data_IF_442569276965
#
_entry.id   IF_442569276965
#
_cell.length_a   1.000
_cell.length_b   1.000
_cell.length_c   1.000
_cell.angle_alpha   90.00
_cell.angle_beta   90.00
_cell.angle_gamma   90.00
#
_symmetry.space_group_name_H-M   'P 1'
#
loop_
_entity.id
_entity.type
_entity.pdbx_description
1 polymer ?
#
# COMPACT_ATOMS: atom_id res chain seq x y z
N UNK A 1 4.32 -5.08 -8.94
CA UNK A 1 3.95 -5.44 -7.87
C UNK A 1 3.20 -4.20 -6.95
N UNK A 2 2.42 -4.11 -6.49
CA UNK A 2 2.46 -2.98 -5.21
C UNK A 2 2.49 -3.10 -4.22
N UNK A 3 3.01 -1.84 -3.20
CA UNK A 3 3.69 -1.66 -1.96
C UNK A 3 3.04 -1.10 -1.49
N UNK A 4 1.84 -0.83 -0.57
CA UNK A 4 0.98 0.00 0.25
C UNK A 4 1.97 0.23 1.39
N UNK A 5 1.68 1.46 1.44
CA UNK A 5 2.70 2.56 2.49
C UNK A 5 1.78 3.10 3.15
N UNK A 6 0.51 4.00 2.96
CA UNK A 6 0.18 4.94 4.02
C UNK A 6 -1.66 4.47 3.50
N UNK A 7 -2.77 4.61 4.35
CA UNK A 7 -3.97 4.79 4.21
C UNK A 7 -4.61 6.60 4.51
N UNK A 8 -5.35 7.07 4.14
CA UNK A 8 -6.20 8.16 4.29
C UNK A 8 -7.68 8.16 4.09
N UNK A 9 -8.03 7.75 5.76
CA UNK A 9 -9.42 7.32 5.86
C UNK A 9 -10.46 9.35 5.83
N UNK A 10 -11.63 9.03 5.60
CA UNK A 10 -12.12 10.37 5.53
C UNK A 10 -12.47 10.75 7.04
N UNK A 11 -12.24 11.88 7.11
CA UNK A 11 -12.25 12.88 8.45
C UNK A 11 -13.95 12.46 9.36
N UNK A 12 -15.09 11.80 8.38
CA UNK A 12 -16.10 11.57 9.19
C UNK A 12 -15.78 10.27 9.46
N UNK A 13 -16.57 9.96 10.99
CA UNK A 13 -16.79 8.92 11.71
C UNK A 13 -17.55 7.58 11.21
N UNK A 14 -18.75 8.04 10.36
CA UNK A 14 -19.57 7.56 9.45
C UNK A 14 -18.84 6.35 8.28
N UNK A 15 -17.81 7.15 7.88
CA UNK A 15 -16.79 6.82 6.67
C UNK A 15 -15.50 6.79 7.10
N UNK A 16 -14.94 5.95 7.63
CA UNK A 16 -14.27 5.19 8.45
C UNK A 16 -13.67 4.13 7.57
N UNK A 17 -14.27 3.68 7.04
CA UNK A 17 -14.36 2.18 6.37
C UNK A 17 -14.16 2.76 4.39
N UNK A 18 -14.53 4.20 3.84
CA UNK A 18 -14.16 4.67 2.72
C UNK A 18 -12.75 5.58 3.02
N UNK A 19 -11.43 4.96 2.54
CA UNK A 19 -10.08 5.39 3.13
C UNK A 19 -9.32 4.92 1.41
N UNK A 20 -8.29 5.87 1.41
CA UNK A 20 -7.32 5.91 -0.01
C UNK A 20 -6.44 5.14 0.40
N UNK A 21 -5.86 4.64 0.10
CA UNK A 21 -4.86 3.84 -0.30
C UNK A 21 -3.58 4.03 -1.18
N UNK A 22 -2.23 4.86 -0.51
CA UNK A 22 -1.29 5.33 -1.01
C UNK A 22 -0.02 4.04 -1.20
N UNK A 23 0.37 4.03 -2.35
CA UNK A 23 1.20 2.77 -2.42
C UNK A 23 2.49 3.15 -3.93
N UNK A 24 3.46 2.38 -3.93
CA UNK A 24 4.40 2.68 -4.72
C UNK A 24 4.31 0.98 -5.94
N UNK A 25 4.38 1.52 -6.95
CA UNK A 25 5.07 0.75 -7.84
C UNK A 25 5.90 -0.13 -8.38
N UNK A 26 6.23 -1.07 -7.86
CA UNK A 26 7.62 -2.10 -7.95
C UNK A 26 7.17 -3.16 -9.33
N UNK A 27 8.71 -3.09 -10.03
CA UNK A 27 8.35 -3.76 -11.54
C UNK A 27 9.12 -4.88 -10.81
N UNK A 28 9.13 -5.70 -12.04
CA UNK A 28 10.07 -7.43 -12.05
C UNK A 28 11.29 -7.06 -11.47
N UNK A 29 12.29 -5.94 -11.31
CA UNK A 29 13.32 -5.84 -10.91
C UNK A 29 13.36 -5.55 -9.61
N UNK A 30 12.18 -5.14 -8.69
CA UNK A 30 12.37 -4.79 -7.54
C UNK A 30 12.20 -3.01 -7.04
N UNK A 31 12.21 -2.42 -8.53
CA UNK A 31 12.75 -0.78 -8.87
C UNK A 31 11.19 -0.04 -8.56
N UNK A 32 11.09 0.95 -8.05
CA UNK A 32 9.68 1.69 -7.63
C UNK A 32 9.86 2.34 -8.79
N UNK A 33 8.95 2.10 -9.58
CA UNK A 33 8.21 2.96 -10.96
C UNK A 33 7.50 4.03 -10.87
N UNK A 34 6.86 4.05 -10.06
CA UNK A 34 5.37 4.70 -9.65
C UNK A 34 5.43 4.88 -8.39
N UNK A 35 4.28 5.85 -8.42
CA UNK A 35 3.62 6.32 -7.08
C UNK A 35 2.10 6.45 -7.42
N UNK A 36 0.92 6.06 -6.71
CA UNK A 36 -0.36 5.62 -7.30
C UNK A 36 -1.31 5.77 -5.84
N UNK A 37 -2.82 6.08 -5.90
CA UNK A 37 -3.51 6.38 -5.00
C UNK A 37 -4.48 5.17 -5.57
N UNK A 38 -5.37 4.48 -4.82
CA UNK A 38 -6.85 3.45 -5.32
C UNK A 38 -7.79 3.86 -3.72
N UNK A 39 -8.92 3.91 -4.37
CA UNK A 39 -10.00 3.70 -3.49
C UNK A 39 -9.51 2.44 -2.41
N UNK A 40 -10.05 1.84 -1.41
CA UNK A 40 -10.11 0.23 -0.78
C UNK A 40 -10.96 -0.52 -1.60
N UNK A 41 -11.93 0.00 -2.37
CA UNK A 41 -12.62 -1.04 -3.51
C UNK A 41 -11.55 -1.44 -4.42
N UNK A 42 -11.20 -0.35 -5.64
CA UNK A 42 -10.49 -0.44 -6.62
C UNK A 42 -9.36 -1.60 -6.13
N UNK A 43 -8.27 -1.24 -4.77
CA UNK A 43 -7.35 -2.50 -4.15
C UNK A 43 -7.80 -3.62 -4.56
N UNK A 44 -9.06 -3.37 -3.72
CA UNK A 44 -9.40 -5.04 -3.28
C UNK A 44 -9.77 -5.83 -4.74
N UNK A 45 -10.55 -5.39 -5.32
CA UNK A 45 -10.82 -5.87 -6.77
C UNK A 45 -9.85 -6.00 -7.65
N UNK A 46 -8.82 -5.22 -7.38
CA UNK A 46 -7.28 -5.77 -8.29
C UNK A 46 -6.50 -7.16 -7.49
N UNK A 47 -6.67 -6.86 -6.18
CA UNK A 47 -6.16 -8.37 -5.51
C UNK A 47 -6.97 -9.61 -5.87
N UNK A 48 -7.84 -9.12 -5.66
CA UNK A 48 -8.96 -10.44 -6.17
C UNK A 48 -8.53 -11.02 -7.58
N UNK A 49 -8.22 -9.89 -8.56
CA UNK A 49 -8.63 -9.89 -10.22
C UNK A 49 -6.93 -10.93 -9.89
N UNK A 50 -5.54 -10.42 -9.21
CA UNK A 50 -4.46 -10.87 -9.82
C UNK A 50 -4.23 -12.21 -8.90
N UNK A 51 -5.01 -12.61 -7.86
CA UNK A 51 -5.10 -13.98 -6.86
C UNK A 51 -5.90 -14.83 -8.04
N UNK A 52 -6.57 -14.85 -8.52
CA UNK A 52 -7.31 -15.87 -8.98
C UNK A 52 -6.48 -16.27 -10.76
N UNK A 53 -5.44 -15.34 -11.05
CA UNK A 53 -4.61 -15.60 -12.18
C UNK A 53 -3.44 -16.08 -11.49
N UNK A 54 -3.24 -15.87 -10.50
CA UNK A 54 -1.89 -16.40 -10.12
C UNK A 54 -1.57 -16.73 -8.49
N UNK A 55 -2.90 -17.25 -7.82
CA UNK A 55 -2.67 -17.80 -6.60
C UNK A 55 -2.12 -16.86 -5.70
N UNK A 56 -1.45 -15.40 -5.90
CA UNK A 56 -0.80 -14.82 -5.00
C UNK A 56 -1.29 -13.94 -5.09
N UNK A 57 -1.00 -12.55 -3.75
CA UNK A 57 -0.91 -11.49 -4.00
C UNK A 57 0.05 -10.46 -4.62
N UNK A 58 -0.56 -9.87 -5.07
CA UNK A 58 0.14 -8.60 -6.09
C UNK A 58 0.36 -7.16 -5.26
N UNK A 59 -0.19 -7.04 -4.01
CA UNK A 59 -0.02 -5.93 -3.43
C UNK A 59 0.78 -6.91 -1.87
N UNK A 60 1.79 -5.96 -1.36
CA UNK A 60 2.14 -5.94 -0.05
C UNK A 60 2.38 -4.76 0.70
N UNK A 61 2.04 -4.71 2.15
CA UNK A 61 2.27 -3.58 2.94
C UNK A 61 3.89 -3.47 3.59
N UNK A 62 3.87 -2.15 3.96
CA UNK A 62 5.27 -2.16 4.63
C UNK A 62 4.32 -1.44 6.53
N UNK A 63 4.77 -2.03 6.51
CA UNK A 63 4.07 -1.70 8.72
C UNK A 63 5.53 -1.10 9.02
N UNK A 64 4.92 -0.12 10.10
CA UNK A 64 6.15 0.63 10.57
C UNK A 64 7.18 0.05 11.83
N UNK A 65 8.10 -0.16 11.48
CA UNK A 65 9.21 -0.25 11.92
C UNK A 65 9.54 -1.67 11.90
N UNK A 66 8.85 -2.64 10.88
CA UNK A 66 9.13 -3.90 9.65
C UNK A 66 10.42 -3.30 8.80
N UNK A 67 11.45 -4.65 8.95
CA UNK A 67 12.43 -4.45 7.71
C UNK A 67 12.13 -4.93 6.79
N UNK A 68 10.89 -5.72 6.23
CA UNK A 68 10.52 -5.91 5.44
C UNK A 68 9.18 -5.86 4.90
N UNK A 69 8.59 -5.89 3.97
CA UNK A 69 7.10 -5.86 3.79
C UNK A 69 6.39 -7.31 3.82
N UNK A 70 5.27 -7.28 3.89
CA UNK A 70 4.16 -8.68 4.02
C UNK A 70 3.23 -8.58 2.69
N UNK A 71 3.00 -9.37 2.26
CA UNK A 71 1.59 -10.05 1.52
C UNK A 71 0.38 -9.56 2.26
N UNK A 72 -0.72 -8.61 1.12
CA UNK A 72 -1.68 -8.42 1.77
C UNK A 72 -2.37 -9.25 1.43
N UNK A 73 -3.18 -9.89 2.32
CA UNK A 73 -3.92 -11.46 1.59
C UNK A 73 -5.48 -10.84 1.77
N UNK A 74 -6.01 -11.73 0.75
CA UNK A 74 -7.48 -12.19 0.72
C UNK A 74 -8.05 -11.96 2.01
N UNK A 75 -7.81 -12.79 2.81
CA UNK A 75 -8.95 -13.24 4.14
C UNK A 75 -8.54 -12.37 5.05
N UNK A 76 -7.27 -10.94 4.78
CA UNK A 76 -7.67 -9.84 5.69
C UNK A 76 -8.72 -8.70 5.17
N UNK A 77 -9.12 -9.18 3.73
CA UNK A 77 -10.77 -8.46 3.47
C UNK A 77 -11.95 -9.13 3.64
N UNK A 78 -11.59 -10.80 4.25
CA UNK A 78 -12.91 -11.89 3.81
C UNK A 78 -13.32 -12.09 5.97
N UNK A 79 -12.55 -12.00 6.50
CA UNK A 79 -12.55 -12.69 8.04
C UNK A 79 -12.63 -11.60 9.17
N UNK A 80 -12.16 -10.11 8.92
CA UNK A 80 -12.33 -9.13 9.99
C UNK A 80 -13.17 -7.87 9.89
N UNK A 81 -13.64 -7.24 10.70
CA UNK A 81 -14.61 -6.51 10.91
C UNK A 81 -14.33 -5.37 10.22
N UNK A 82 -15.28 -5.15 9.28
CA UNK A 82 -15.09 -4.10 8.75
C UNK A 82 -15.31 -2.57 9.47
N UNK A 83 -14.54 -2.25 10.83
CA UNK A 83 -14.50 -1.22 11.57
C UNK A 83 -13.26 -0.99 11.99
N UNK A 84 -12.06 -1.87 11.75
CA UNK A 84 -11.26 -1.59 11.62
C UNK A 84 -10.01 -2.00 10.68
N UNK A 85 -9.51 -1.11 10.46
CA UNK A 85 -8.14 -1.12 9.66
C UNK A 85 -6.93 -1.64 9.86
N UNK A 86 -7.39 -3.23 10.28
CA UNK A 86 -6.41 -3.82 10.14
C UNK A 86 -5.93 -4.60 9.19
N UNK A 87 -6.43 -4.71 8.14
CA UNK A 87 -5.87 -5.28 6.52
C UNK A 87 -4.21 -4.85 6.67
N UNK A 88 -3.80 -4.04 6.89
CA UNK A 88 -2.51 -3.67 6.75
C UNK A 88 -1.35 -3.75 7.97
N UNK A 89 -2.01 -3.75 8.92
CA UNK A 89 -1.83 -3.66 10.08
C UNK A 89 -1.17 -1.95 10.48
N UNK A 90 -0.04 -1.79 11.08
CA UNK A 90 0.62 -0.66 11.81
C UNK A 90 1.42 -0.16 10.71
N UNK A 91 0.05 1.05 9.43
CA UNK A 91 1.19 1.83 8.41
C UNK A 91 1.38 2.60 9.15
N UNK A 92 3.15 3.06 8.26
CA UNK A 92 3.13 4.77 8.62
C UNK A 92 2.39 5.53 7.84
N UNK A 93 2.03 6.91 8.67
CA UNK A 93 1.24 7.85 8.50
C UNK A 93 1.24 9.11 6.93
N UNK A 94 0.34 9.24 6.54
CA UNK A 94 0.64 10.07 5.74
C UNK A 94 2.07 10.89 5.27
N UNK A 95 1.97 11.73 6.57
CA UNK A 95 3.06 12.65 6.45
C UNK A 95 4.52 11.27 6.81
N UNK A 96 4.96 10.37 7.33
CA UNK A 96 5.97 9.36 7.16
C UNK A 96 6.02 9.23 5.88
N UNK A 97 5.21 8.58 5.40
CA UNK A 97 5.49 8.58 3.77
C UNK A 97 5.80 9.33 2.59
N UNK A 98 4.99 10.72 2.90
CA UNK A 98 5.63 12.06 2.11
C UNK A 98 7.33 12.10 2.35
N UNK A 99 7.56 12.08 3.33
CA UNK A 99 8.78 12.20 3.68
C UNK A 99 10.06 10.99 3.67
N UNK A 100 9.28 9.85 3.45
CA UNK A 100 10.24 8.40 2.60
C UNK A 100 9.91 8.54 0.94
N UNK A 101 8.80 9.10 0.81
CA UNK A 101 9.10 9.92 -0.80
C UNK A 101 9.88 10.87 -1.30
N UNK A 102 9.95 11.79 -0.54
CA UNK A 102 10.70 12.63 -0.90
C UNK A 102 12.39 12.42 -0.63
N UNK A 103 12.78 11.26 0.47
CA UNK A 103 14.13 10.78 0.25
C UNK A 103 14.17 9.81 -0.81
N UNK A 104 13.15 9.02 -1.57
CA UNK A 104 13.24 8.22 -2.28
C UNK A 104 13.50 8.73 -3.86
N UNK A 105 12.57 10.35 -3.82
CA UNK A 105 13.35 10.98 -5.08
C UNK A 105 14.79 11.84 -4.83
N UNK A 106 14.84 12.37 -4.24
CA UNK A 106 16.29 12.87 -3.84
C UNK A 106 17.26 11.98 -4.08
N UNK A 107 17.31 10.64 -3.56
CA UNK A 107 18.20 9.31 -4.17
C UNK A 107 18.18 9.36 -5.42
N UNK A 108 17.27 9.12 -5.92
CA UNK A 108 16.98 8.70 -7.50
C UNK A 108 17.45 10.07 -8.31
N UNK A 109 17.00 11.69 -7.84
CA UNK A 109 18.11 12.38 -8.83
C UNK A 109 19.41 12.27 -8.53
N UNK A 110 20.02 11.88 -7.44
CA UNK A 110 21.16 11.78 -7.36
C UNK A 110 22.02 10.44 -8.11
N UNK A 111 21.66 9.35 -8.31
CA UNK A 111 21.38 8.22 -8.89
C UNK A 111 21.36 8.72 -10.78
N UNK A 112 20.96 9.40 -10.99
CA UNK A 112 20.71 10.16 -12.00
C UNK A 112 21.99 11.00 -12.81
N UNK A 113 22.62 11.48 -11.89
CA UNK A 113 23.58 12.80 -12.28
C UNK A 113 24.98 11.50 -11.72
N UNK A 114 25.00 10.40 -11.76
CA UNK A 114 26.11 9.42 -12.15
C UNK A 114 26.13 8.71 -13.25
#
# INVERSE_FOLDING_TARGET
MFLAIAVENKQHPKNQNDYRVWYLEVDSSGQVVGVGVKTKQDMVENLFANYRKTGKSNWRAFQKGAERSTPVEIFDFVSMNMHENTHFGNLPSLSEFQGVLDTLQSRLELRSIA
#
